data_IF_874636769456
#
_entry.id   IF_874636769456
#
_cell.length_a   1.000
_cell.length_b   1.000
_cell.length_c   1.000
_cell.angle_alpha   90.00
_cell.angle_beta   90.00
_cell.angle_gamma   90.00
#
_symmetry.space_group_name_H-M   'P 1'
#
loop_
_entity.id
_entity.type
_entity.pdbx_description
1 polymer ?
#
# COMPACT_ATOMS: atom_id res chain seq x y z
N UNK A 1 1.86 -24.02 1.47
CA UNK A 1 2.80 -24.72 0.30
C UNK A 1 4.17 -23.69 0.95
N UNK A 2 4.93 -24.37 0.19
CA UNK A 2 6.94 -24.06 0.31
C UNK A 2 6.56 -23.12 -0.95
N UNK A 3 7.25 -21.49 -1.30
CA UNK A 3 7.35 -21.16 -2.14
C UNK A 3 8.41 -21.92 -3.27
N UNK A 4 7.79 -21.81 -4.79
CA UNK A 4 8.54 -22.51 -5.42
C UNK A 4 9.78 -21.26 -5.62
N UNK A 5 11.16 -21.57 -5.21
CA UNK A 5 11.99 -20.51 -5.53
C UNK A 5 12.43 -20.17 -7.32
N UNK A 6 12.39 -21.35 -8.22
CA UNK A 6 12.38 -21.31 -9.47
C UNK A 6 11.58 -20.86 -9.99
N UNK A 7 10.07 -20.23 -9.59
CA UNK A 7 9.39 -19.45 -10.25
C UNK A 7 9.41 -18.24 -10.08
N UNK A 8 10.24 -17.10 -10.88
CA UNK A 8 10.19 -15.55 -10.28
C UNK A 8 8.97 -15.28 -10.41
N UNK A 9 7.77 -15.82 -10.59
CA UNK A 9 6.59 -15.03 -11.15
C UNK A 9 5.62 -15.64 -9.86
N UNK A 10 6.14 -16.07 -8.85
CA UNK A 10 5.43 -16.14 -7.52
C UNK A 10 5.50 -15.31 -6.93
N UNK A 11 4.21 -14.26 -6.08
CA UNK A 11 4.74 -13.54 -5.79
C UNK A 11 5.10 -13.79 -4.01
N UNK A 12 5.46 -14.98 -3.75
CA UNK A 12 5.83 -15.29 -2.24
C UNK A 12 7.17 -15.22 -2.63
N UNK A 13 8.04 -14.84 -3.69
CA UNK A 13 9.68 -14.90 -3.67
C UNK A 13 9.79 -13.33 -4.28
N UNK A 14 8.97 -12.84 -4.27
CA UNK A 14 9.07 -11.31 -4.93
C UNK A 14 10.05 -10.18 -3.50
N UNK A 15 10.81 -9.36 -4.25
CA UNK A 15 11.55 -9.14 -3.28
C UNK A 15 11.30 -7.37 -3.75
N UNK A 16 11.39 -6.57 -2.90
CA UNK A 16 10.89 -6.70 -2.07
C UNK A 16 9.70 -7.19 -1.52
N UNK A 17 9.68 -7.61 0.21
CA UNK A 17 8.61 -8.40 0.73
C UNK A 17 7.55 -7.31 0.89
N UNK A 18 6.28 -7.72 1.14
CA UNK A 18 5.50 -6.54 2.09
C UNK A 18 6.18 -6.37 3.38
N UNK A 19 7.47 -7.17 4.06
CA UNK A 19 6.99 -6.36 5.49
C UNK A 19 8.62 -4.99 4.90
N UNK A 20 9.37 -5.72 3.98
CA UNK A 20 10.77 -4.07 3.55
C UNK A 20 9.52 -3.54 2.59
N UNK A 21 8.50 -3.61 2.45
CA UNK A 21 7.68 -2.63 1.80
C UNK A 21 7.47 -1.41 2.90
N UNK A 22 7.00 -2.14 4.12
CA UNK A 22 7.31 -1.16 5.42
C UNK A 22 7.81 -0.41 5.20
N UNK A 23 9.43 -0.88 5.68
CA UNK A 23 10.49 -0.53 5.93
C UNK A 23 10.96 0.63 5.24
N UNK A 24 10.71 0.81 3.70
CA UNK A 24 10.66 1.45 2.64
C UNK A 24 9.87 2.76 2.76
N UNK A 25 8.97 2.62 3.49
CA UNK A 25 8.46 4.06 3.98
C UNK A 25 8.98 4.26 4.94
N UNK A 26 9.07 3.90 5.91
CA UNK A 26 9.73 3.93 7.33
C UNK A 26 11.05 5.24 7.28
N UNK A 27 12.06 4.39 5.80
CA UNK A 27 13.05 4.96 5.95
C UNK A 27 13.35 5.66 4.50
N UNK A 28 12.84 6.41 3.97
CA UNK A 28 13.08 7.05 3.10
C UNK A 28 14.28 7.54 3.13
N UNK A 29 15.31 7.37 2.08
CA UNK A 29 16.31 8.25 1.90
C UNK A 29 16.46 9.76 1.31
N UNK A 30 16.78 10.42 1.85
CA UNK A 30 17.30 11.85 1.29
C UNK A 30 18.56 12.69 1.66
N UNK A 31 18.98 12.51 0.88
CA UNK A 31 20.63 13.20 1.18
C UNK A 31 21.24 12.10 1.92
N UNK A 32 21.88 12.54 3.33
CA UNK A 32 22.93 11.71 4.14
C UNK A 32 21.32 11.04 5.47
N UNK A 33 20.41 11.38 5.20
CA UNK A 33 19.60 11.87 6.15
C UNK A 33 18.65 10.29 6.00
N UNK A 34 17.49 10.28 7.13
CA UNK A 34 16.11 8.76 6.66
C UNK A 34 15.35 9.81 7.17
N UNK A 35 14.22 9.64 6.41
CA UNK A 35 12.54 10.34 6.88
C UNK A 35 11.88 9.20 6.70
N UNK A 36 10.60 9.18 7.89
CA UNK A 36 9.74 8.22 7.92
C UNK A 36 8.33 8.93 7.66
N UNK A 37 7.37 8.17 6.96
CA UNK A 37 6.28 8.37 6.25
C UNK A 37 5.20 8.31 7.02
N UNK A 38 4.80 8.91 8.21
CA UNK A 38 4.39 8.48 9.23
C UNK A 38 2.91 8.40 8.85
N UNK A 39 1.75 9.05 7.92
CA UNK A 39 0.52 10.12 7.69
C UNK A 39 -0.34 8.90 6.74
N UNK A 40 -1.09 8.32 7.57
CA UNK A 40 -2.48 7.92 6.92
C UNK A 40 -3.19 9.04 6.17
N UNK A 41 -3.18 9.15 4.47
CA UNK A 41 -3.92 10.17 4.12
C UNK A 41 -4.55 9.84 2.61
N UNK A 42 -6.17 9.76 2.95
CA UNK A 42 -7.00 9.09 1.65
C UNK A 42 -7.92 10.43 1.47
N UNK A 43 -8.02 10.11 0.35
CA UNK A 43 -8.64 11.14 -0.45
C UNK A 43 -7.90 11.84 -0.94
N UNK A 44 -8.66 13.26 -1.63
CA UNK A 44 -7.64 14.29 -2.14
C UNK A 44 -7.38 15.35 -1.31
N UNK A 45 -6.14 15.94 -1.45
CA UNK A 45 -5.59 16.58 -0.66
C UNK A 45 -5.26 17.59 -1.44
N UNK A 46 -5.93 18.52 -2.41
CA UNK A 46 -5.32 19.90 -3.20
C UNK A 46 -5.46 21.06 -2.49
N UNK A 47 -6.00 21.39 -1.14
CA UNK A 47 -6.52 22.30 -0.62
C UNK A 47 -6.04 22.42 0.76
N UNK A 48 -5.12 21.43 1.26
CA UNK A 48 -4.75 21.46 3.03
C UNK A 48 -3.28 22.09 2.80
N UNK A 49 -2.80 22.35 3.92
CA UNK A 49 -1.75 22.88 4.40
C UNK A 49 -0.41 21.94 3.78
N UNK A 50 -0.52 20.73 3.42
CA UNK A 50 0.58 19.75 2.75
C UNK A 50 0.25 20.42 1.12
N UNK A 51 -0.76 20.29 0.54
CA UNK A 51 -0.50 20.89 -0.68
C UNK A 51 0.11 22.21 -1.31
N UNK A 52 -0.33 23.04 0.14
CA UNK A 52 0.56 24.55 -0.56
C UNK A 52 1.78 24.46 -0.50
N UNK A 53 2.65 23.25 1.09
CA UNK A 53 3.82 22.64 0.78
C UNK A 53 4.43 22.27 -0.40
N UNK A 54 3.85 21.26 -0.96
CA UNK A 54 4.54 20.35 -2.05
C UNK A 54 4.23 21.42 -2.80
N UNK A 55 3.14 22.20 -3.16
CA UNK A 55 2.99 23.31 -4.55
C UNK A 55 4.48 24.41 -4.56
N UNK A 56 4.98 24.35 -3.41
CA UNK A 56 5.78 25.38 -2.85
C UNK A 56 7.06 25.27 -3.64
N UNK A 57 7.33 23.79 -3.14
CA UNK A 57 8.75 23.06 -3.40
C UNK A 57 8.81 22.65 -4.99
N UNK A 58 7.30 22.34 -5.90
CA UNK A 58 7.24 21.97 -7.13
C UNK A 58 7.51 23.33 -8.08
N UNK A 59 7.06 24.36 -8.20
CA UNK A 59 6.86 25.71 -8.74
C UNK A 59 8.77 26.00 -8.20
N UNK A 60 9.03 26.05 -7.02
CA UNK A 60 10.61 26.49 -7.09
C UNK A 60 11.69 25.46 -7.76
N UNK A 61 11.38 23.94 -7.54
CA UNK A 61 12.31 23.46 -8.34
C UNK A 61 12.34 23.70 -9.92
N UNK A 62 10.73 23.97 -10.59
CA UNK A 62 11.08 24.54 -11.58
C UNK A 62 11.48 25.61 -12.10
N UNK A 63 11.18 27.05 -11.07
CA UNK A 63 11.96 28.02 -11.15
C UNK A 63 13.41 27.49 -11.38
N UNK A 64 13.72 26.70 -10.67
CA UNK A 64 15.67 26.16 -10.55
C UNK A 64 16.30 25.34 -11.39
N UNK A 65 15.18 25.43 -12.56
CA UNK A 65 15.40 24.19 -13.15
C UNK A 65 15.76 22.88 -13.09
N UNK A 66 15.49 22.45 -11.69
CA UNK A 66 15.59 20.80 -11.56
C UNK A 66 14.79 19.98 -11.97
N UNK A 67 14.85 18.51 -11.83
CA UNK A 67 14.56 17.60 -12.31
C UNK A 67 13.14 17.17 -11.57
N UNK A 68 11.75 17.60 -12.32
CA UNK A 68 10.53 17.30 -11.34
C UNK A 68 9.57 16.45 -11.81
N UNK A 69 9.42 15.32 -11.25
CA UNK A 69 8.26 14.25 -11.77
C UNK A 69 7.03 14.78 -11.62
N UNK A 70 6.12 15.45 -11.90
CA UNK A 70 5.04 15.93 -11.85
C UNK A 70 3.92 14.85 -11.38
N UNK A 71 4.26 13.71 -11.92
CA UNK A 71 3.06 12.69 -11.44
C UNK A 71 3.13 12.20 -10.01
N UNK A 72 4.47 12.57 -9.38
CA UNK A 72 4.95 11.62 -7.82
C UNK A 72 4.20 13.28 -6.90
N UNK A 73 4.03 14.45 -6.81
CA UNK A 73 3.34 15.22 -6.70
C UNK A 73 1.64 15.43 -6.84
N UNK A 74 1.90 15.07 -8.23
CA UNK A 74 -0.25 14.53 -8.00
C UNK A 74 -0.24 13.00 -7.30
N UNK A 75 0.66 12.27 -7.06
CA UNK A 75 -0.02 11.23 -6.05
C UNK A 75 0.24 11.70 -4.65
N UNK A 76 0.96 12.16 -4.75
CA UNK A 76 1.06 12.74 -2.87
C UNK A 76 -0.54 13.44 -2.99
N UNK A 77 -0.81 14.38 -3.56
CA UNK A 77 -1.61 14.96 -3.42
C UNK A 77 -3.33 13.81 -3.33
N UNK A 78 -3.21 12.53 -3.40
CA UNK A 78 -3.89 12.00 -3.35
C UNK A 78 -3.51 10.42 -2.32
N UNK A 79 -2.54 10.70 -1.61
CA UNK A 79 -2.19 9.52 -0.71
C UNK A 79 -1.68 8.78 -1.62
N UNK A 80 -0.82 8.79 -2.74
CA UNK A 80 -0.52 7.30 -3.64
C UNK A 80 0.86 7.38 -4.07
N UNK A 81 1.35 8.02 -2.98
CA UNK A 81 2.98 8.15 -3.38
C UNK A 81 3.57 6.35 -3.10
N UNK A 82 4.39 6.69 -4.03
CA UNK A 82 5.53 5.27 -3.48
C UNK A 82 6.48 5.61 -2.54
N UNK A 83 7.59 5.03 -2.14
CA UNK A 83 8.79 5.50 -1.23
C UNK A 83 9.79 6.35 -2.44
N UNK A 84 9.84 5.46 -3.60
CA UNK A 84 10.50 6.84 -4.60
C UNK A 84 10.05 8.32 -4.69
N UNK A 85 8.07 8.22 -4.83
CA UNK A 85 7.63 9.72 -5.10
C UNK A 85 8.07 10.22 -3.96
N UNK A 86 8.19 9.77 -2.57
CA UNK A 86 8.51 10.71 -0.92
C UNK A 86 10.32 10.72 -1.26
N UNK A 87 11.08 10.06 -1.68
CA UNK A 87 12.61 10.08 -1.58
C UNK A 87 12.66 11.61 -2.93
N UNK A 88 11.98 11.23 -3.98
CA UNK A 88 12.18 12.55 -5.21
C UNK A 88 11.48 13.42 -4.50
N UNK A 89 10.15 13.84 -3.58
CA UNK A 89 9.88 14.81 -3.46
C UNK A 89 10.68 15.77 -1.95
N UNK A 90 11.11 15.08 -1.40
CA UNK A 90 11.76 15.03 -0.27
C UNK A 90 13.04 15.87 -0.51
N UNK A 91 13.89 15.20 -1.47
CA UNK A 91 14.82 15.53 -1.90
C UNK A 91 14.72 17.39 -2.42
N UNK A 92 13.64 17.31 -3.53
CA UNK A 92 13.47 18.79 -4.09
C UNK A 92 13.07 19.11 -3.01
N UNK A 93 12.51 19.11 -1.64
CA UNK A 93 12.33 19.92 -0.51
C UNK A 93 13.66 20.44 0.14
N UNK A 94 14.57 19.73 0.16
CA UNK A 94 16.01 19.98 0.59
C UNK A 94 16.32 21.01 -0.81
N UNK A 95 16.61 20.98 -1.98
CA UNK A 95 17.39 21.28 -2.87
C UNK A 95 16.90 22.69 -3.19
N UNK A 96 15.51 22.80 -2.69
CA UNK A 96 14.89 23.97 -2.84
C UNK A 96 14.76 25.07 -1.48
N UNK A 97 15.33 24.43 -0.23
CA UNK A 97 15.50 25.39 0.64
C UNK A 97 13.93 25.91 1.33
N UNK A 98 13.25 24.86 0.87
CA UNK A 98 11.72 24.28 1.67
C UNK A 98 11.64 23.42 2.48
N UNK A 99 12.71 23.06 2.85
CA UNK A 99 13.02 22.09 3.99
C UNK A 99 14.48 22.37 4.42
N UNK A 100 14.79 22.02 5.53
CA UNK A 100 16.04 22.15 5.79
C UNK A 100 16.42 20.43 6.57
N UNK A 101 17.93 19.45 6.59
CA UNK A 101 17.67 18.49 7.17
C UNK A 101 17.26 18.70 8.73
N UNK A 102 17.08 19.42 9.22
CA UNK A 102 16.48 19.55 10.71
C UNK A 102 15.10 19.72 10.57
N UNK A 103 14.56 20.08 9.22
CA UNK A 103 13.15 20.03 9.79
C UNK A 103 12.30 19.14 8.75
N UNK A 104 13.01 18.41 7.89
CA UNK A 104 12.37 18.19 7.03
C UNK A 104 11.21 16.80 7.15
N UNK A 105 11.79 15.98 8.41
CA UNK A 105 10.35 14.97 9.20
C UNK A 105 9.69 15.76 9.55
N UNK A 106 9.37 16.96 10.29
CA UNK A 106 8.16 17.61 10.24
C UNK A 106 7.49 18.34 9.45
N UNK A 107 8.29 18.59 7.95
CA UNK A 107 7.48 18.84 6.49
C UNK A 107 7.16 17.44 6.03
N UNK A 108 7.70 16.15 6.28
CA UNK A 108 7.04 15.14 5.87
C UNK A 108 5.65 14.85 6.73
N UNK A 109 6.01 15.16 7.53
CA UNK A 109 4.45 14.35 8.50
C UNK A 109 3.49 15.59 8.39
N UNK A 110 3.52 16.93 7.66
CA UNK A 110 2.52 18.18 7.16
C UNK A 110 2.06 17.54 5.85
N UNK A 111 3.42 16.91 4.45
CA UNK A 111 2.79 17.09 3.47
C UNK A 111 2.58 15.92 2.44
N UNK A 112 2.96 15.14 3.14
CA UNK A 112 3.03 13.36 2.53
C UNK A 112 2.29 12.58 3.22
N UNK A 113 1.95 11.33 2.80
CA UNK A 113 1.36 10.38 3.33
C UNK A 113 0.79 9.56 2.24
N UNK A 114 -0.14 8.38 2.98
CA UNK A 114 -0.12 6.96 1.73
C UNK A 114 -1.73 6.71 2.41
N UNK A 115 -2.66 6.13 1.78
CA UNK A 115 -3.68 5.40 2.05
C UNK A 115 -3.49 3.81 2.06
N UNK A 116 -4.53 3.61 2.09
CA UNK A 116 -4.34 1.71 2.23
C UNK A 116 -4.28 1.02 1.33
N UNK A 117 -5.01 1.73 -0.22
CA UNK A 117 -4.59 1.30 -1.38
C UNK A 117 -3.45 1.59 -2.32
N UNK A 118 -3.12 3.28 -2.05
CA UNK A 118 -2.07 3.42 -2.65
C UNK A 118 -0.62 2.92 -2.17
N UNK A 119 -0.41 2.15 -0.94
CA UNK A 119 0.34 1.57 -0.51
C UNK A 119 0.30 -0.01 -0.92
N UNK A 120 -0.84 -0.33 -1.36
CA UNK A 120 -0.74 -1.87 -1.93
C UNK A 120 -0.18 -1.30 -3.67
N UNK A 121 -0.70 -0.22 -3.88
CA UNK A 121 -0.90 -0.46 -5.50
C UNK A 121 0.52 -0.03 -5.62
N UNK A 122 1.59 0.64 -5.16
CA UNK A 122 2.60 1.42 -4.74
C UNK A 122 3.56 0.36 -5.04
N UNK A 123 3.07 -1.07 -3.93
CA UNK A 123 3.67 -2.35 -3.80
C UNK A 123 4.19 -3.16 -5.12
N UNK A 124 2.89 -3.89 -5.18
CA UNK A 124 2.46 -3.87 -6.96
C UNK A 124 2.93 -3.14 -8.00
N UNK A 125 2.86 -2.12 -7.90
CA UNK A 125 3.84 -1.32 -9.34
C UNK A 125 5.40 -1.53 -9.35
N UNK A 126 5.46 -1.60 -7.84
CA UNK A 126 7.36 -2.25 -8.04
C UNK A 126 7.82 -3.12 -8.46
N UNK A 127 6.71 -4.49 -7.97
CA UNK A 127 6.92 -5.52 -8.66
C UNK A 127 6.40 -6.03 -10.38
N UNK A 128 6.37 -4.81 -10.34
CA UNK A 128 5.90 -4.81 -12.23
C UNK A 128 4.84 -5.43 -12.60
N UNK A 129 3.52 -5.81 -11.24
CA UNK A 129 2.11 -6.30 -11.72
C UNK A 129 1.37 -5.00 -11.96
N UNK A 130 1.50 -4.25 -11.57
CA UNK A 130 0.51 -2.60 -12.00
C UNK A 130 0.97 -1.82 -12.87
N UNK A 131 0.30 -1.02 -13.41
CA UNK A 131 0.99 0.81 -13.17
C UNK A 131 0.30 1.72 -12.22
N UNK A 132 1.84 1.87 -11.10
CA UNK A 132 1.17 3.12 -10.36
C UNK A 132 0.54 4.64 -11.08
N UNK A 133 0.36 4.96 -12.26
CA UNK A 133 -0.34 5.56 -12.71
C UNK A 133 -1.39 5.75 -12.82
N UNK A 134 -2.11 4.56 -13.53
CA UNK A 134 -3.29 3.79 -14.04
C UNK A 134 -3.91 3.79 -12.80
N UNK A 135 -3.45 3.36 -11.63
CA UNK A 135 -3.95 2.89 -10.61
C UNK A 135 -4.11 4.00 -9.46
N UNK A 136 -3.50 5.10 -9.41
CA UNK A 136 -3.60 6.09 -8.50
C UNK A 136 -4.52 7.02 -8.39
N UNK A 137 -5.23 7.10 -9.45
CA UNK A 137 -6.66 8.18 -9.81
C UNK A 137 -7.97 7.58 -9.02
N UNK A 138 -8.28 6.54 -8.65
CA UNK A 138 -9.42 6.36 -8.10
C UNK A 138 -9.85 4.96 -7.54
N UNK A 139 -8.28 4.30 -7.84
CA UNK A 139 -8.48 2.21 -7.61
C UNK A 139 -8.79 2.17 -6.11
N UNK A 140 -10.40 1.50 -6.27
CA UNK A 140 -10.77 1.59 -4.54
C UNK A 140 -10.47 -0.05 -4.45
N UNK A 141 -10.83 -0.56 -3.78
CA UNK A 141 -10.67 -2.46 -3.58
C UNK A 141 -11.80 -2.98 -4.42
N UNK A 142 -12.83 -2.94 -4.39
CA UNK A 142 -13.44 -3.79 -5.18
C UNK A 142 -12.97 -3.45 -6.80
N UNK A 143 -12.61 -2.58 -7.50
CA UNK A 143 -11.83 -2.35 -8.92
C UNK A 143 -10.34 -3.45 -8.46
N UNK A 144 -9.64 -3.12 -7.35
CA UNK A 144 -8.29 -4.40 -7.54
C UNK A 144 -8.62 -5.70 -7.29
N UNK A 145 -9.52 -5.49 -6.37
CA UNK A 145 -10.17 -7.41 -6.77
C UNK A 145 -10.49 -7.78 -8.22
N UNK A 146 -12.05 -6.94 -8.53
CA UNK A 146 -12.41 -7.00 -10.46
C UNK A 146 -10.58 -7.48 -11.27
N UNK A 147 -9.90 -6.85 -11.14
CA UNK A 147 -8.72 -6.77 -11.92
C UNK A 147 -7.91 -8.19 -11.39
N UNK A 148 -8.06 -8.09 -10.31
CA UNK A 148 -7.30 -9.67 -10.09
C UNK A 148 -7.87 -10.79 -10.83
N UNK A 149 -9.47 -10.63 -10.59
CA UNK A 149 -10.36 -11.59 -10.94
C UNK A 149 -10.37 -12.08 -12.66
N UNK A 150 -10.57 -10.69 -13.43
CA UNK A 150 -9.56 -10.89 -14.89
C UNK A 150 -8.20 -11.33 -15.40
N UNK A 151 -7.37 -11.12 -14.54
CA UNK A 151 -6.13 -11.33 -14.95
C UNK A 151 -5.35 -12.13 -14.06
N UNK A 152 -6.46 -13.33 -13.43
CA UNK A 152 -6.07 -14.41 -12.96
C UNK A 152 -4.77 -15.11 -13.27
N UNK A 153 -3.85 -15.23 -12.05
CA UNK A 153 -2.95 -16.23 -12.89
C UNK A 153 -3.09 -17.47 -13.97
N UNK A 154 -2.34 -18.15 -14.76
CA UNK A 154 -2.53 -19.51 -15.21
C UNK A 154 -2.50 -20.71 -14.06
N UNK A 155 -3.61 -21.61 -14.26
CA UNK A 155 -3.41 -22.59 -13.27
C UNK A 155 -3.76 -22.17 -11.77
N UNK A 156 -4.23 -21.24 -11.69
CA UNK A 156 -5.01 -20.93 -10.24
C UNK A 156 -6.49 -20.89 -10.68
N UNK A 157 -7.50 -21.69 -9.94
CA UNK A 157 -8.64 -21.85 -9.78
C UNK A 157 -9.50 -21.05 -10.13
N UNK A 158 -9.12 -20.12 -8.84
CA UNK A 158 -9.56 -18.55 -8.67
C UNK A 158 -8.80 -18.19 -7.88
N UNK A 159 -8.68 -16.20 -8.40
CA UNK A 159 -7.85 -15.28 -7.51
C UNK A 159 -7.85 -14.76 -6.36
N UNK A 160 -9.28 -15.64 -5.77
CA UNK A 160 -9.76 -15.45 -4.46
C UNK A 160 -9.81 -16.71 -3.95
N UNK A 161 -8.75 -16.62 -2.88
CA UNK A 161 -8.44 -17.67 -1.74
C UNK A 161 -9.37 -18.13 -0.68
N UNK A 162 -9.38 -19.11 -0.01
CA UNK A 162 -10.22 -19.31 1.17
C UNK A 162 -9.53 -20.10 2.24
N UNK A 163 -8.74 -21.24 1.63
CA UNK A 163 -7.75 -21.84 2.59
C UNK A 163 -6.66 -21.55 3.10
N UNK A 164 -6.82 -21.61 4.52
CA UNK A 164 -5.47 -20.47 5.05
C UNK A 164 -3.98 -21.26 4.42
N UNK A 165 -3.71 -22.51 4.17
CA UNK A 165 -2.74 -23.34 3.43
C UNK A 165 -2.18 -22.93 1.97
N UNK A 166 -3.19 -22.15 1.61
CA UNK A 166 -3.03 -21.44 0.19
C UNK A 166 -2.83 -20.20 0.27
N UNK A 167 -2.95 -19.54 1.14
CA UNK A 167 -2.58 -18.31 1.57
C UNK A 167 -0.79 -17.66 1.54
N UNK A 168 -0.60 -16.63 0.40
CA UNK A 168 1.18 -16.67 0.13
C UNK A 168 1.31 -15.34 0.73
N UNK A 169 2.57 -14.89 1.02
CA UNK A 169 3.32 -14.01 1.20
C UNK A 169 2.57 -12.97 -0.36
N UNK A 170 2.55 -11.35 -0.08
CA UNK A 170 2.32 -10.86 -1.16
C UNK A 170 0.69 -10.86 -1.61
N UNK A 171 -0.19 -11.67 -0.87
CA UNK A 171 -1.51 -11.90 -1.07
C UNK A 171 -2.30 -10.59 -0.58
N UNK A 172 -3.23 -9.71 -1.13
CA UNK A 172 -4.26 -8.91 -0.32
C UNK A 172 -4.91 -9.19 0.58
N UNK A 173 -5.26 -9.16 1.52
CA UNK A 173 -6.06 -8.84 2.46
C UNK A 173 -7.36 -7.66 2.23
N UNK A 174 -8.62 -8.07 1.58
CA UNK A 174 -9.57 -6.97 1.62
C UNK A 174 -10.92 -6.99 2.15
N UNK A 175 -11.45 -5.92 3.04
CA UNK A 175 -12.47 -6.40 4.17
C UNK A 175 -13.60 -6.19 3.13
N UNK A 176 -14.24 -7.16 2.68
CA UNK A 176 -15.33 -7.42 2.07
C UNK A 176 -15.59 -8.50 1.71
N UNK A 177 -16.67 -9.27 0.93
CA UNK A 177 -17.35 -10.49 0.72
C UNK A 177 -17.09 -10.61 -0.62
N UNK A 178 -17.48 -11.46 -1.28
CA UNK A 178 -17.12 -12.43 -2.53
C UNK A 178 -18.45 -11.93 -3.66
N UNK A 179 -19.09 -10.92 -2.80
CA UNK A 179 -20.09 -9.98 -3.97
C UNK A 179 -19.71 -8.64 -3.59
N UNK A 180 -18.74 -8.75 -3.37
CA UNK A 180 -18.11 -7.40 -3.65
C UNK A 180 -18.72 -6.04 -2.97
N UNK A 181 -19.30 -6.37 -1.68
CA UNK A 181 -19.70 -6.05 -0.50
C UNK A 181 -18.21 -5.19 0.23
N UNK A 182 -18.14 -4.19 0.56
CA UNK A 182 -17.38 -3.88 1.79
C UNK A 182 -18.11 -4.22 3.30
N UNK A 183 -16.98 -4.58 3.83
CA UNK A 183 -17.56 -4.93 5.45
C UNK A 183 -16.40 -3.81 6.20
N UNK A 184 -16.39 -2.82 6.02
CA UNK A 184 -15.79 -1.77 6.66
C UNK A 184 -16.10 -0.32 5.90
N UNK A 185 -16.15 0.63 6.94
CA UNK A 185 -15.94 2.00 6.26
C UNK A 185 -15.64 3.09 6.63
N UNK A 186 -14.96 3.62 6.18
CA UNK A 186 -14.34 3.44 4.80
C UNK A 186 -13.81 1.93 4.78
N UNK A 187 -13.56 1.29 3.06
CA UNK A 187 -13.31 -0.24 2.98
C UNK A 187 -11.57 -0.26 3.46
N UNK A 188 -10.66 -0.89 3.25
CA UNK A 188 -9.64 -1.42 4.23
C UNK A 188 -9.06 -3.03 3.00
N UNK A 189 -7.46 -2.12 2.29
CA UNK A 189 -6.86 -2.95 2.04
C UNK A 189 -5.51 -3.70 2.89
N UNK A 190 -4.74 -4.60 2.70
CA UNK A 190 -3.41 -4.91 3.12
C UNK A 190 -2.73 -5.90 2.28
N UNK A 191 -1.80 -6.17 2.76
CA UNK A 191 -0.84 -7.39 2.24
C UNK A 191 -0.54 -8.41 3.34
N UNK A 192 -0.73 -9.22 2.71
CA UNK A 192 0.09 -10.11 3.54
C UNK A 192 1.60 -10.82 3.71
N UNK A 193 1.87 -10.43 4.99
CA UNK A 193 3.49 -10.06 4.71
C UNK A 193 4.26 -11.71 5.63
N UNK A 194 3.55 -12.74 6.27
CA UNK A 194 4.16 -13.81 6.72
C UNK A 194 2.84 -14.70 6.77
N UNK A 195 3.01 -15.68 6.67
CA UNK A 195 2.36 -16.62 6.99
C UNK A 195 2.69 -18.18 7.83
N UNK A 196 2.12 -18.79 8.41
CA UNK A 196 2.15 -19.73 9.46
C UNK A 196 3.35 -19.45 10.02
N UNK A 197 3.40 -18.68 10.96
CA UNK A 197 4.49 -17.60 11.65
C UNK A 197 3.72 -17.88 13.11
N UNK A 198 1.98 -17.81 13.01
CA UNK A 198 1.77 -17.84 14.25
C UNK A 198 0.04 -18.33 13.35
N UNK A 199 -0.18 -19.33 14.49
CA UNK A 199 -1.31 -20.58 14.44
C UNK A 199 -2.30 -19.61 13.99
N UNK A 200 -2.62 -19.95 13.50
CA UNK A 200 -4.62 -19.52 13.02
C UNK A 200 -4.11 -17.65 13.23
N UNK A 201 -3.53 -16.92 12.35
CA UNK A 201 -3.07 -15.88 11.90
C UNK A 201 -2.01 -15.31 10.84
N UNK A 202 -2.53 -14.29 10.23
CA UNK A 202 -1.85 -14.14 9.29
C UNK A 202 -1.27 -12.32 9.70
N UNK A 203 0.24 -12.19 9.32
CA UNK A 203 0.68 -11.22 9.60
C UNK A 203 0.47 -10.41 8.29
N UNK A 204 0.42 -9.03 8.51
CA UNK A 204 -0.05 -7.98 7.28
C UNK A 204 0.72 -6.86 7.48
N UNK A 205 0.99 -6.55 6.01
CA UNK A 205 1.54 -4.75 5.68
C UNK A 205 0.67 -3.86 5.57
N UNK A 206 0.38 -2.85 5.86
CA UNK A 206 -0.66 -2.12 5.37
C UNK A 206 -0.37 -0.38 5.62
N UNK A 207 -1.15 0.53 5.47
CA UNK A 207 -1.64 1.62 5.42
C UNK A 207 -2.89 2.26 6.13
N UNK A 208 -2.70 2.55 7.48
CA UNK A 208 -3.75 2.71 7.88
C UNK A 208 -4.25 4.18 9.09
N UNK A 209 -4.92 4.99 9.40
CA UNK A 209 -5.18 6.28 10.06
C UNK A 209 -5.17 5.93 11.53
N UNK A 210 -5.15 4.22 12.12
CA UNK A 210 -4.84 4.20 13.38
C UNK A 210 -3.55 4.53 13.74
N UNK A 211 -3.34 4.65 15.53
CA UNK A 211 -2.12 4.86 15.76
C UNK A 211 -1.34 3.56 16.03
N UNK A 212 0.12 3.15 16.14
CA UNK A 212 0.86 2.13 15.88
C UNK A 212 1.24 1.97 17.38
N UNK A 213 1.07 3.32 18.08
CA UNK A 213 1.41 3.35 19.41
C UNK A 213 2.83 3.68 19.62
N UNK A 214 3.54 4.54 18.46
CA UNK A 214 4.76 4.83 18.18
C UNK A 214 4.40 6.15 17.38
N UNK A 215 3.54 6.29 17.35
CA UNK A 215 3.13 7.74 17.01
C UNK A 215 2.98 7.68 14.98
N UNK A 216 3.11 6.52 14.27
CA UNK A 216 2.85 6.41 13.27
C UNK A 216 1.03 6.35 13.08
N UNK A 217 0.98 6.82 12.12
CA UNK A 217 -0.66 6.96 11.89
C UNK A 217 -0.54 6.22 10.07
N UNK A 218 0.12 5.70 9.51
CA UNK A 218 0.06 5.24 7.90
C UNK A 218 1.00 3.61 7.79
N UNK A 219 1.89 3.76 7.43
CA UNK A 219 2.38 2.16 6.76
C UNK A 219 2.91 1.52 8.07
N UNK A 220 2.76 -0.22 8.24
CA UNK A 220 3.21 -0.45 9.45
C UNK A 220 2.64 -1.74 9.05
N UNK A 221 3.12 -2.91 10.00
CA UNK A 221 2.58 -4.25 10.23
C UNK A 221 1.61 -4.38 11.14
N UNK A 222 0.52 -5.32 11.09
CA UNK A 222 -0.54 -5.80 11.92
C UNK A 222 -0.56 -7.48 11.89
N UNK A 223 -1.14 -8.07 12.72
CA UNK A 223 -2.05 -9.11 12.93
C UNK A 223 -3.70 -8.86 12.36
N UNK A 224 -3.74 -10.52 12.23
CA UNK A 224 -4.88 -10.74 11.86
C UNK A 224 -5.21 -11.78 12.01
N UNK A 225 -5.70 -12.68 13.35
CA UNK A 225 -6.27 -13.85 13.77
C UNK A 225 -7.36 -14.43 12.65
N UNK A 226 -7.33 -15.82 12.57
CA UNK A 226 -8.05 -16.50 11.61
C UNK A 226 -9.27 -16.87 12.60
N UNK A 227 -10.33 -16.74 12.18
CA UNK A 227 -11.84 -17.87 12.64
C UNK A 227 -12.52 -18.64 11.60
N UNK A 228 -11.71 -18.75 10.27
CA UNK A 228 -12.12 -19.57 9.49
C UNK A 228 -12.88 -18.81 8.16
N UNK A 229 -13.49 -19.76 7.21
CA UNK A 229 -14.67 -19.38 6.03
C UNK A 229 -16.21 -19.11 6.28
N UNK A 230 -16.51 -18.74 6.49
CA UNK A 230 -18.14 -18.24 6.36
C UNK A 230 -19.34 -17.90 5.15
N UNK A 231 -20.18 -18.48 4.88
CA UNK A 231 -21.10 -18.07 3.84
C UNK A 231 -22.43 -17.64 3.92
N UNK A 232 -23.21 -16.43 4.05
CA UNK A 232 -24.52 -16.63 3.95
C UNK A 232 -25.25 -15.52 3.06
N UNK A 233 -26.37 -15.07 3.37
CA UNK A 233 -26.73 -13.98 2.23
C UNK A 233 -26.22 -13.13 1.59
N UNK A 234 -25.34 -12.42 2.64
CA UNK A 234 -24.59 -11.50 2.12
C UNK A 234 -23.09 -11.85 1.47
N UNK A 235 -22.81 -12.95 0.83
CA UNK A 235 -21.63 -13.72 0.44
C UNK A 235 -21.13 -14.08 1.32
N UNK A 236 -19.83 -14.91 0.50
CA UNK A 236 -18.67 -15.51 1.26
C UNK A 236 -17.73 -14.65 1.54
N UNK A 237 -16.94 -15.18 2.72
CA UNK A 237 -16.13 -14.27 3.57
C UNK A 237 -15.41 -15.13 4.57
N UNK A 238 -14.10 -14.48 5.02
CA UNK A 238 -13.23 -15.21 5.89
C UNK A 238 -13.09 -14.12 7.61
N UNK A 239 -14.15 -14.96 8.44
CA UNK A 239 -13.96 -14.06 9.56
C UNK A 239 -12.73 -14.08 10.16
N UNK A 240 -12.77 -12.88 10.35
CA UNK A 240 -11.00 -12.83 11.49
C UNK A 240 -11.03 -11.55 12.36
N UNK A 241 -10.09 -11.96 13.46
CA UNK A 241 -10.51 -11.52 15.05
C UNK A 241 -11.76 -10.72 15.34
N UNK A 242 -12.67 -12.07 15.39
CA UNK A 242 -14.16 -11.93 15.60
C UNK A 242 -15.00 -11.53 14.99
N UNK A 243 -14.74 -10.18 14.69
CA UNK A 243 -15.64 -9.38 13.81
C UNK A 243 -15.52 -8.71 12.60
N UNK A 244 -14.13 -9.21 11.94
CA UNK A 244 -13.41 -8.85 10.85
C UNK A 244 -13.92 -9.38 9.76
N UNK A 245 -14.14 -9.08 8.43
CA UNK A 245 -14.94 -10.04 7.79
C UNK A 245 -13.82 -9.61 6.61
N UNK A 246 -13.54 -10.77 5.82
CA UNK A 246 -12.22 -10.55 4.86
C UNK A 246 -12.63 -11.28 3.36
N UNK A 247 -11.69 -10.92 2.42
CA UNK A 247 -11.61 -11.72 1.19
C UNK A 247 -10.17 -12.20 0.76
N UNK A 248 -9.52 -13.22 0.95
CA UNK A 248 -7.80 -13.20 0.29
C UNK A 248 -7.65 -13.06 -1.02
N UNK A 249 -6.80 -12.27 -1.50
CA UNK A 249 -7.08 -12.42 -3.25
C UNK A 249 -5.56 -12.22 -3.55
N UNK A 250 -5.03 -13.13 -4.29
CA UNK A 250 -3.77 -13.54 -5.52
C UNK A 250 -3.70 -12.12 -6.37
N UNK A 251 -2.68 -11.56 -6.23
CA UNK A 251 -2.87 -10.44 -7.26
C UNK A 251 -2.40 -11.08 -9.37
N UNK A 252 -2.91 -9.98 -9.75
CA UNK A 252 -2.98 -10.64 -11.09
C UNK A 252 -1.50 -10.98 -11.23
N UNK A 253 -0.90 -12.05 -12.75
CA UNK A 253 -0.28 -11.88 -12.87
C UNK A 253 1.16 -11.54 -13.35
N UNK A 254 0.66 -10.38 -13.83
CA UNK A 254 1.35 -9.50 -15.22
C UNK A 254 0.58 -8.77 -15.74
N UNK A 255 1.51 -6.70 -15.68
CA UNK A 255 0.92 -5.95 -16.58
C UNK A 255 0.64 -6.51 -17.86
N UNK A 256 -0.62 -5.68 -18.12
CA UNK A 256 -1.24 -5.60 -19.59
C UNK A 256 -0.31 -4.41 -19.71
#
# INVERSE_FOLDING_TARGET
MVPDPSNPTDIANASPSPADWVDRYWNVPVGDITVSINKYMIGIHNADAGATKRSLVMQEAVRRKLSVNKKAFNRASMGKVSPDDCEHILGLALDTGKATESTIQAWADQSLGVDCTGFVVAYYSELSRISLDKYSGGASCPFLVGAAKKGKPPGLPSALIWDFDEIRTGDMVVWMTDKMLETRKPGHIALVSYTNVIPDALLIAHSNGANDGSGHFGPKHGRLGWDGVKSGGSGKYIQVDGTGKVIVVRPPAWIA
#
